data_IF_211718478505
#
_entry.id   IF_211718478505
#
_cell.length_a   1.000
_cell.length_b   1.000
_cell.length_c   1.000
_cell.angle_alpha   90.00
_cell.angle_beta   90.00
_cell.angle_gamma   90.00
#
_symmetry.space_group_name_H-M   'P 1'
#
loop_
_entity.id
_entity.type
_entity.pdbx_description
1 polymer ?
#
# COMPACT_ATOMS: atom_id res chain seq x y z
N UNK A 1 57.70 5.35 13.47
CA UNK A 1 57.47 6.59 14.57
C UNK A 1 55.99 6.81 14.65
N UNK A 2 55.14 6.81 15.50
CA UNK A 2 53.62 7.31 15.78
C UNK A 2 53.24 6.51 16.95
N UNK A 3 53.68 6.55 17.84
CA UNK A 3 53.23 5.92 19.13
C UNK A 3 52.89 7.05 20.32
N UNK A 4 51.91 8.23 19.70
CA UNK A 4 50.77 8.57 20.91
C UNK A 4 49.53 9.05 20.72
N UNK A 5 48.95 7.28 21.00
CA UNK A 5 47.63 7.57 21.24
C UNK A 5 47.01 6.16 21.85
N UNK A 6 48.03 6.61 23.32
CA UNK A 6 48.11 6.05 24.46
C UNK A 6 47.49 7.10 25.65
N UNK A 7 46.47 6.89 26.44
CA UNK A 7 46.18 7.67 27.43
C UNK A 7 45.69 8.81 26.90
N UNK A 8 44.17 9.07 26.54
CA UNK A 8 42.62 9.12 26.89
C UNK A 8 42.40 8.98 28.38
N UNK A 9 42.40 9.27 29.49
CA UNK A 9 41.77 8.97 30.75
C UNK A 9 40.72 8.21 30.60
N UNK A 10 40.87 6.92 31.30
CA UNK A 10 39.57 6.30 31.55
C UNK A 10 38.24 6.73 31.77
N UNK A 11 38.14 7.95 32.49
CA UNK A 11 36.99 8.46 32.40
C UNK A 11 36.31 8.88 31.48
N UNK A 12 37.19 9.60 30.47
CA UNK A 12 36.37 9.84 28.81
C UNK A 12 35.82 8.72 28.28
N UNK A 13 36.64 7.55 28.26
CA UNK A 13 35.98 6.15 27.70
C UNK A 13 34.49 5.60 28.59
N UNK A 14 34.59 5.54 29.43
CA UNK A 14 33.31 5.87 30.04
C UNK A 14 32.04 6.26 29.89
N UNK A 15 32.20 8.07 29.48
CA UNK A 15 31.10 8.73 29.29
C UNK A 15 30.97 8.84 27.53
N UNK A 16 31.76 8.35 26.51
CA UNK A 16 31.85 7.90 25.18
C UNK A 16 31.16 6.46 25.39
N UNK A 17 31.10 5.66 25.54
CA UNK A 17 30.72 4.49 25.54
C UNK A 17 28.48 4.50 26.51
N UNK A 18 28.87 5.35 27.33
CA UNK A 18 27.16 5.71 27.77
C UNK A 18 26.76 6.71 26.84
N UNK A 19 27.51 7.74 26.13
CA UNK A 19 26.82 8.35 25.26
C UNK A 19 26.01 7.66 23.81
N UNK A 20 26.92 6.49 23.39
CA UNK A 20 26.51 5.81 22.60
C UNK A 20 25.65 4.23 22.83
N UNK A 21 25.42 4.16 24.29
CA UNK A 21 24.91 3.14 24.65
C UNK A 21 23.21 3.89 24.40
N UNK A 22 23.43 5.47 25.28
CA UNK A 22 21.92 5.81 25.11
C UNK A 22 21.18 6.25 24.04
N UNK A 23 22.31 6.97 23.27
CA UNK A 23 22.19 6.97 21.58
C UNK A 23 21.11 5.87 21.22
N UNK A 24 21.82 4.21 21.25
CA UNK A 24 21.90 3.34 20.81
C UNK A 24 20.23 2.83 21.64
N UNK A 25 19.67 3.43 23.35
CA UNK A 25 18.31 3.32 23.31
C UNK A 25 17.41 3.80 22.86
N UNK A 26 17.88 5.01 23.25
CA UNK A 26 16.88 6.46 22.31
C UNK A 26 16.39 6.12 20.78
N UNK A 27 17.38 5.39 20.17
CA UNK A 27 17.68 4.96 18.43
C UNK A 27 16.25 3.56 18.62
N UNK A 28 16.60 2.56 19.86
CA UNK A 28 15.72 1.74 19.47
C UNK A 28 14.14 1.83 19.76
N UNK A 29 13.86 2.70 20.86
CA UNK A 29 12.42 3.26 21.19
C UNK A 29 12.02 3.65 20.05
N UNK A 30 12.62 4.98 19.37
CA UNK A 30 12.10 5.33 18.13
C UNK A 30 11.85 5.24 17.06
N UNK A 31 12.56 3.94 16.59
CA UNK A 31 12.11 2.69 16.19
C UNK A 31 11.15 1.72 16.31
N UNK A 32 11.20 1.52 17.36
CA UNK A 32 9.92 0.86 18.08
C UNK A 32 8.49 1.65 17.81
N UNK A 33 8.45 2.51 18.27
CA UNK A 33 7.18 3.57 18.15
C UNK A 33 6.84 3.69 16.73
N UNK A 34 8.26 3.93 15.85
CA UNK A 34 7.90 4.37 14.20
C UNK A 34 7.20 2.52 13.52
N UNK A 35 7.75 1.58 13.84
CA UNK A 35 7.63 0.36 13.50
C UNK A 35 6.62 -0.22 14.18
N UNK A 36 5.57 0.19 15.41
CA UNK A 36 4.32 0.11 15.62
C UNK A 36 3.47 0.64 14.49
N UNK A 37 3.67 2.45 14.75
CA UNK A 37 2.98 3.14 14.10
C UNK A 37 2.63 2.58 12.72
N UNK A 38 3.45 2.22 12.40
CA UNK A 38 3.54 1.47 10.74
C UNK A 38 2.55 0.70 10.47
N UNK A 39 3.00 -0.35 11.40
CA UNK A 39 2.23 -1.49 11.01
C UNK A 39 0.77 -1.20 11.28
N UNK A 40 0.58 -0.30 12.50
CA UNK A 40 -1.06 0.06 12.70
C UNK A 40 -1.72 0.25 11.71
N UNK A 41 -1.19 1.51 10.68
CA UNK A 41 -1.71 2.36 9.39
C UNK A 41 -1.29 1.00 8.26
N UNK A 42 -0.81 0.43 8.32
CA UNK A 42 -0.64 -0.89 7.43
C UNK A 42 -2.15 -1.86 7.48
N UNK A 43 -2.12 -2.19 8.49
CA UNK A 43 -3.22 -3.30 9.06
C UNK A 43 -4.46 -2.10 8.65
N UNK A 44 -5.07 -0.52 9.38
CA UNK A 44 -6.26 -0.16 8.48
C UNK A 44 -6.14 -0.39 7.27
N UNK A 45 -4.84 0.05 6.37
CA UNK A 45 -5.51 0.57 4.72
C UNK A 45 -5.78 -1.32 4.55
N UNK A 46 -4.53 -2.33 4.91
CA UNK A 46 -5.14 -3.86 4.86
C UNK A 46 -7.02 -3.88 5.23
N UNK A 47 -7.30 -3.36 5.70
CA UNK A 47 -9.04 -4.01 6.16
C UNK A 47 -9.79 -3.25 5.61
N UNK A 48 -9.28 -1.97 5.09
CA UNK A 48 -10.42 -1.17 4.68
C UNK A 48 -10.28 -0.78 2.76
N UNK A 49 -9.11 -1.76 2.39
CA UNK A 49 -8.51 -1.72 0.92
C UNK A 49 -9.13 -3.30 0.97
N UNK A 50 -9.20 -4.16 1.78
CA UNK A 50 -10.21 -5.36 1.32
C UNK A 50 -11.23 -5.48 1.11
N UNK A 51 -12.05 -4.73 2.06
CA UNK A 51 -13.11 -4.27 2.55
C UNK A 51 -13.55 -3.67 1.28
N UNK A 52 -13.16 -2.29 0.22
CA UNK A 52 -13.62 -1.66 -0.51
C UNK A 52 -13.51 -2.35 -1.83
N UNK A 53 -12.14 -3.43 -2.29
CA UNK A 53 -12.20 -3.96 -3.04
C UNK A 53 -12.81 -5.13 -3.31
N UNK A 54 -13.56 -5.99 -2.33
CA UNK A 54 -14.68 -7.07 -2.54
C UNK A 54 -16.00 -6.16 -2.76
N UNK A 55 -15.80 -5.05 -2.43
CA UNK A 55 -17.67 -4.58 -2.26
C UNK A 55 -17.35 -4.02 -3.65
N UNK A 56 -16.26 -3.66 -4.59
CA UNK A 56 -16.02 -3.21 -5.82
C UNK A 56 -16.56 -4.74 -6.20
N UNK A 57 -15.72 -5.57 -6.55
CA UNK A 57 -15.46 -6.70 -7.09
C UNK A 57 -17.28 -7.34 -6.68
N UNK A 58 -18.17 -7.38 -6.24
CA UNK A 58 -19.81 -7.57 -5.97
C UNK A 58 -20.19 -6.07 -6.62
N UNK A 59 -20.07 -5.34 -6.69
CA UNK A 59 -20.87 -4.46 -7.53
C UNK A 59 -20.69 -4.34 -9.19
N UNK A 60 -19.29 -5.08 -9.77
CA UNK A 60 -18.86 -5.22 -10.79
C UNK A 60 -19.47 -6.60 -11.42
N UNK A 61 -19.79 -7.76 -10.64
CA UNK A 61 -20.43 -8.70 -10.87
C UNK A 61 -21.82 -8.48 -10.96
N UNK A 62 -22.68 -7.44 -10.17
CA UNK A 62 -23.97 -7.81 -9.91
C UNK A 62 -24.57 -6.43 -10.69
N UNK A 63 -24.20 -5.45 -11.01
CA UNK A 63 -24.47 -4.50 -11.28
C UNK A 63 -23.98 -3.80 -12.33
N UNK A 64 -22.96 -4.55 -12.89
CA UNK A 64 -22.40 -3.46 -14.19
C UNK A 64 -23.21 -3.87 -15.86
N UNK A 65 -23.80 -2.77 -16.18
CA UNK A 65 -24.50 -2.72 -17.48
C UNK A 65 -23.91 -3.43 -18.79
N UNK A 66 -24.52 -3.99 -19.89
CA UNK A 66 -23.34 -4.36 -20.86
C UNK A 66 -22.80 -3.58 -21.35
N UNK A 67 -22.99 -2.18 -21.68
CA UNK A 67 -22.50 -1.18 -22.22
C UNK A 67 -20.76 -1.05 -22.04
N UNK A 68 -20.85 -1.48 -20.12
CA UNK A 68 -19.46 -1.47 -19.86
C UNK A 68 -18.32 -2.24 -19.46
N UNK A 69 -19.19 -3.42 -20.24
CA UNK A 69 -18.38 -4.83 -19.74
C UNK A 69 -16.86 -5.10 -19.71
N UNK A 70 -16.59 -3.96 -21.21
CA UNK A 70 -15.38 -3.83 -21.73
C UNK A 70 -14.16 -3.16 -20.47
N UNK A 71 -15.05 -2.32 -19.88
CA UNK A 71 -14.03 -1.45 -18.79
C UNK A 71 -14.59 -2.05 -17.38
N UNK A 72 -15.09 -3.02 -16.73
CA UNK A 72 -15.45 -3.62 -15.78
C UNK A 72 -14.34 -4.95 -15.82
N UNK A 73 -13.82 -5.77 -16.84
CA UNK A 73 -13.06 -6.51 -16.89
C UNK A 73 -11.59 -5.96 -16.41
N UNK A 74 -11.12 -4.64 -17.00
CA UNK A 74 -10.00 -3.88 -16.09
C UNK A 74 -10.24 -3.45 -15.01
N UNK A 75 -11.63 -2.96 -14.27
CA UNK A 75 -11.50 -2.88 -12.63
C UNK A 75 -11.52 -4.00 -11.98
N UNK A 76 -11.93 -5.25 -12.89
CA UNK A 76 -11.83 -6.29 -11.78
C UNK A 76 -10.46 -6.92 -11.79
N UNK A 77 -9.77 -6.91 -12.47
CA UNK A 77 -8.48 -7.09 -12.56
C UNK A 77 -7.66 -5.84 -12.02
N UNK A 78 -7.58 -5.22 -11.76
CA UNK A 78 -7.38 -4.06 -10.76
C UNK A 78 -7.48 -3.90 -9.53
N UNK A 79 -8.84 -4.85 -9.28
CA UNK A 79 -9.34 -5.10 -8.12
C UNK A 79 -8.81 -6.30 -7.29
N UNK A 80 -7.98 -7.49 -8.69
CA UNK A 80 -7.34 -8.32 -7.56
C UNK A 80 -5.79 -8.18 -7.64
N UNK A 81 -5.43 -7.28 -8.86
CA UNK A 81 -3.76 -6.91 -8.47
C UNK A 81 -4.18 -6.36 -6.63
N UNK A 82 -5.14 -5.46 -6.92
CA UNK A 82 -5.16 -4.93 -5.01
C UNK A 82 -5.00 -5.48 -4.17
N UNK A 83 -5.44 -6.55 -3.91
CA UNK A 83 -5.97 -7.62 -3.37
C UNK A 83 -4.85 -8.52 -2.80
N UNK A 84 -4.04 -8.27 -4.08
CA UNK A 84 -2.89 -8.75 -3.96
C UNK A 84 -1.66 -8.53 -3.23
N UNK A 85 -2.03 -6.77 -3.64
CA UNK A 85 -0.57 -5.74 -3.20
C UNK A 85 -1.07 -6.05 -1.60
N UNK A 86 -2.01 -5.66 -1.56
CA UNK A 86 -2.48 -5.66 0.03
C UNK A 86 -1.78 -6.45 0.89
N UNK A 87 -2.22 -7.76 0.15
CA UNK A 87 -1.80 -9.01 1.37
C UNK A 87 -0.18 -8.73 1.22
N UNK A 88 0.71 -9.39 0.34
CA UNK A 88 1.95 -8.90 0.23
C UNK A 88 2.72 -7.34 0.74
N UNK A 89 1.58 -6.94 1.19
CA UNK A 89 2.10 -5.81 1.97
C UNK A 89 2.37 -5.95 3.29
N UNK A 90 1.10 -6.68 4.24
CA UNK A 90 1.35 -7.27 5.38
C UNK A 90 2.06 -8.18 5.53
N UNK A 91 2.37 -9.65 4.60
CA UNK A 91 3.19 -10.54 4.69
C UNK A 91 4.92 -9.82 4.67
N UNK A 92 5.24 -8.75 3.91
CA UNK A 92 6.57 -8.40 4.01
C UNK A 92 6.94 -7.07 4.85
N UNK A 93 5.72 -6.13 5.15
CA UNK A 93 5.93 -5.24 6.20
C UNK A 93 7.16 -4.35 5.85
N UNK A 94 7.91 -3.94 4.51
CA UNK A 94 9.39 -3.06 4.45
C UNK A 94 9.36 -1.96 4.96
N UNK A 95 10.47 -1.91 6.02
CA UNK A 95 10.90 -0.69 6.42
C UNK A 95 12.23 -0.20 6.39
N UNK A 96 12.24 0.86 5.02
CA UNK A 96 13.78 1.40 4.71
C UNK A 96 13.95 2.07 5.86
N UNK A 97 15.57 1.77 6.35
CA UNK A 97 15.89 3.00 6.84
C UNK A 97 17.51 2.74 6.48
N UNK A 98 17.88 4.43 6.61
CA UNK A 98 19.13 5.10 5.95
C UNK A 98 19.79 5.35 7.34
N UNK A 99 21.20 4.49 8.09
CA UNK A 99 21.81 4.50 8.96
C UNK A 99 23.26 5.10 8.49
N UNK A 100 23.46 5.78 8.68
CA UNK A 100 24.92 6.29 8.63
C UNK A 100 25.03 6.22 7.11
N UNK A 101 24.50 6.60 6.33
CA UNK A 101 24.48 6.57 4.81
C UNK A 101 24.27 5.19 4.30
N UNK A 102 24.26 4.05 5.00
CA UNK A 102 23.94 2.66 4.41
C UNK A 102 22.49 2.53 4.37
N UNK A 103 21.53 2.28 3.31
CA UNK A 103 20.29 1.83 3.58
C UNK A 103 20.25 0.28 3.93
N UNK A 104 19.80 0.27 5.01
CA UNK A 104 19.35 -1.19 5.69
C UNK A 104 17.83 -1.46 5.45
N UNK A 105 16.94 -2.34 4.94
CA UNK A 105 15.46 -2.83 4.69
C UNK A 105 15.69 -3.81 5.78
N UNK A 106 14.72 -3.61 6.62
CA UNK A 106 14.05 -4.62 7.78
C UNK A 106 12.39 -4.65 7.52
N UNK A 107 12.46 -6.11 7.82
CA UNK A 107 10.92 -6.15 7.67
C UNK A 107 10.35 -6.83 9.19
N UNK A 108 8.96 -5.99 9.14
CA UNK A 108 8.19 -6.19 9.80
C UNK A 108 6.79 -6.74 9.61
N UNK A 109 6.39 -7.69 8.45
CA UNK A 109 5.90 -8.49 8.39
C UNK A 109 5.90 -9.96 8.87
N UNK A 110 4.87 -10.73 8.67
CA UNK A 110 4.96 -12.35 8.86
C UNK A 110 6.41 -13.07 8.51
N UNK A 111 7.19 -12.91 7.64
CA UNK A 111 8.32 -13.40 7.34
C UNK A 111 9.83 -12.77 7.98
N UNK A 112 9.32 -11.86 9.29
CA UNK A 112 10.36 -10.83 10.27
C UNK A 112 10.76 -12.30 10.92
N UNK A 113 10.91 -13.49 11.07
CA UNK A 113 11.14 -14.70 11.99
C UNK A 113 12.26 -15.48 11.13
N UNK A 114 11.66 -15.57 9.40
CA UNK A 114 12.36 -16.24 8.66
C UNK A 114 13.84 -15.84 8.30
N UNK A 115 14.41 -16.81 7.75
CA UNK A 115 15.46 -16.83 7.33
C UNK A 115 15.81 -16.26 6.52
N UNK A 116 17.03 -15.44 7.03
CA UNK A 116 17.67 -14.29 5.61
C UNK A 116 17.53 -14.61 4.64
N UNK A 117 17.98 -15.72 3.76
CA UNK A 117 17.82 -15.59 2.35
C UNK A 117 16.41 -15.48 1.82
N UNK A 118 14.85 -16.46 2.63
CA UNK A 118 14.04 -16.36 1.99
C UNK A 118 12.86 -14.82 2.19
N UNK A 119 13.86 -14.21 3.37
CA UNK A 119 13.24 -12.75 3.69
C UNK A 119 13.89 -11.65 2.71
N UNK A 120 14.93 -11.90 2.19
CA UNK A 120 15.50 -11.31 0.57
C UNK A 120 14.68 -11.49 0.19
N UNK A 121 14.77 -12.66 -0.60
CA UNK A 121 13.57 -13.16 -1.88
C UNK A 121 12.01 -12.56 -1.90
N UNK A 122 11.54 -12.57 -0.29
CA UNK A 122 9.95 -12.52 -0.51
C UNK A 122 10.13 -10.83 -0.69
N UNK A 123 11.12 -10.06 0.14
CA UNK A 123 11.18 -8.55 -0.23
C UNK A 123 11.36 -8.02 -1.68
N UNK A 124 12.41 -9.13 -2.63
CA UNK A 124 12.25 -8.82 -4.02
C UNK A 124 10.92 -9.00 -4.46
N UNK A 125 10.55 -9.98 -4.72
CA UNK A 125 9.49 -10.81 -4.91
C UNK A 125 8.35 -9.39 -4.75
N UNK A 126 8.17 -8.69 -3.65
CA UNK A 126 7.17 -7.30 -3.29
C UNK A 126 7.66 -6.26 -4.11
N UNK A 127 9.32 -6.03 -4.01
CA UNK A 127 9.42 -5.00 -4.73
C UNK A 127 9.10 -4.92 -5.78
N UNK A 128 9.56 -6.14 -6.56
CA UNK A 128 9.07 -6.18 -8.30
C UNK A 128 7.91 -6.33 -8.43
N UNK A 129 6.89 -6.82 -7.66
CA UNK A 129 5.23 -6.32 -7.78
C UNK A 129 5.23 -5.17 -7.86
N UNK A 130 5.51 -4.08 -6.93
CA UNK A 130 5.02 -2.60 -6.45
C UNK A 130 5.68 -2.03 -7.79
N UNK A 131 6.74 -2.33 -8.02
CA UNK A 131 7.62 -1.83 -9.11
C UNK A 131 7.23 -1.91 -10.07
N UNK A 132 6.70 -2.60 -11.07
CA UNK A 132 6.33 -3.36 -12.59
C UNK A 132 4.54 -2.39 -12.55
N UNK A 133 4.09 -2.54 -11.35
CA UNK A 133 2.53 -1.56 -11.24
C UNK A 133 2.66 -0.26 -11.03
N UNK A 134 4.04 0.43 -10.91
CA UNK A 134 4.12 1.94 -10.87
C UNK A 134 5.15 2.38 -11.80
N UNK A 135 5.84 1.52 -12.62
CA UNK A 135 6.67 1.28 -14.33
C UNK A 135 6.25 2.33 -15.18
N UNK A 136 4.97 2.21 -15.21
CA UNK A 136 4.04 3.58 -16.21
C UNK A 136 4.15 5.04 -15.73
N UNK A 137 4.14 4.96 -14.13
CA UNK A 137 3.98 6.08 -13.60
C UNK A 137 5.78 6.76 -12.89
N UNK A 138 6.82 5.65 -13.24
CA UNK A 138 7.74 6.59 -12.69
C UNK A 138 9.03 6.59 -13.92
N UNK A 139 8.45 6.74 -15.32
CA UNK A 139 9.13 6.60 -16.42
C UNK A 139 10.29 8.08 -16.47
N UNK A 140 9.88 9.12 -15.45
CA UNK A 140 10.77 10.21 -15.66
C UNK A 140 11.64 10.46 -14.46
N UNK A 141 12.61 10.31 -14.15
CA UNK A 141 13.65 10.65 -12.93
C UNK A 141 13.35 11.00 -11.82
N UNK A 142 12.48 10.36 -11.39
CA UNK A 142 12.54 10.38 -9.69
C UNK A 142 13.27 9.48 -9.03
N UNK A 143 14.26 10.23 -8.20
CA UNK A 143 15.25 9.68 -7.55
C UNK A 143 15.20 8.17 -6.42
N UNK A 144 16.29 7.62 -6.07
CA UNK A 144 15.44 6.76 -5.03
C UNK A 144 15.36 6.57 -4.10
N UNK A 145 15.62 8.09 -3.53
CA UNK A 145 15.12 8.38 -2.10
C UNK A 145 13.79 8.74 -2.29
N UNK A 146 12.86 9.78 -3.12
CA UNK A 146 12.08 9.84 -3.15
C UNK A 146 11.13 8.58 -3.39
N UNK A 147 11.64 7.48 -4.11
CA UNK A 147 10.96 5.81 -4.44
C UNK A 147 10.91 5.36 -2.96
N UNK A 148 11.52 5.63 -2.40
CA UNK A 148 11.60 5.05 -0.62
C UNK A 148 10.58 5.30 0.16
N UNK A 149 10.54 6.62 0.15
CA UNK A 149 9.89 7.66 1.05
C UNK A 149 8.14 7.59 0.51
N UNK A 150 8.03 7.16 -1.30
CA UNK A 150 7.02 7.21 -1.36
C UNK A 150 6.58 5.87 -1.20
N UNK A 151 7.23 4.77 -0.81
CA UNK A 151 7.15 3.67 -0.67
C UNK A 151 6.51 3.02 0.58
N UNK A 152 6.96 4.19 1.70
CA UNK A 152 6.25 3.49 3.19
C UNK A 152 5.04 3.58 2.95
N UNK A 153 4.99 4.98 3.00
CA UNK A 153 3.31 5.64 3.56
C UNK A 153 2.43 5.28 2.38
N UNK A 154 2.73 6.25 1.14
CA UNK A 154 1.55 6.02 0.48
C UNK A 154 1.12 4.66 -0.10
N UNK A 155 1.94 4.03 -0.72
CA UNK A 155 1.84 2.61 -1.72
C UNK A 155 0.50 2.03 -0.92
N UNK A 156 0.66 1.69 0.38
CA UNK A 156 -0.53 0.92 1.40
C UNK A 156 -1.81 1.57 1.31
N UNK A 157 -1.92 2.92 0.62
CA UNK A 157 -3.22 3.69 0.27
C UNK A 157 -3.53 3.25 -0.62
N UNK A 158 -2.79 3.04 -2.45
CA UNK A 158 -3.23 3.01 -3.55
C UNK A 158 -4.06 1.73 -3.34
N UNK A 159 -4.14 0.80 -3.08
CA UNK A 159 -5.19 0.02 -3.39
C UNK A 159 -6.65 0.07 -2.27
N UNK A 160 -6.49 1.19 -1.72
CA UNK A 160 -7.79 1.77 -0.70
C UNK A 160 -8.22 2.92 -1.66
N UNK A 161 -7.33 3.80 -2.33
CA UNK A 161 -7.95 4.87 -3.13
C UNK A 161 -8.81 4.56 -4.52
N UNK A 162 -7.79 2.89 -5.12
CA UNK A 162 -8.81 2.99 -6.45
C UNK A 162 -10.12 2.42 -6.14
N UNK A 163 -10.57 1.49 -5.27
CA UNK A 163 -11.89 1.39 -5.27
C UNK A 163 -12.57 2.75 -4.48
N UNK A 164 -12.45 3.38 -4.04
CA UNK A 164 -12.65 4.31 -3.65
C UNK A 164 -13.42 5.19 -4.17
N UNK A 165 -12.18 6.29 -5.18
CA UNK A 165 -12.49 6.71 -6.43
C UNK A 165 -12.98 6.26 -7.43
N UNK A 166 -13.47 4.83 -7.90
CA UNK A 166 -14.30 4.19 -8.21
C UNK A 166 -15.03 4.43 -8.30
N UNK A 167 -15.93 3.96 -6.95
CA UNK A 167 -16.86 4.48 -5.91
C UNK A 167 -17.39 5.41 -6.02
N UNK A 168 -16.73 6.92 -6.09
CA UNK A 168 -16.89 7.99 -6.30
C UNK A 168 -17.49 8.79 -7.54
N UNK A 169 -16.57 8.24 -8.69
CA UNK A 169 -16.14 8.65 -9.92
C UNK A 169 -17.40 7.81 -11.09
N UNK A 170 -17.77 6.70 -10.26
CA UNK A 170 -18.66 5.89 -11.91
C UNK A 170 -19.91 5.95 -11.31
N UNK A 171 -20.63 7.00 -11.54
CA UNK A 171 -21.83 7.49 -11.27
C UNK A 171 -22.93 5.78 -11.54
N UNK A 172 -22.99 5.54 -11.79
CA UNK A 172 -23.31 3.92 -11.56
C UNK A 172 -23.08 3.46 -10.77
N UNK A 173 -21.56 3.05 -9.99
CA UNK A 173 -21.84 3.14 -8.49
C UNK A 173 -21.85 3.77 -7.55
N UNK A 174 -21.64 4.69 -7.81
CA UNK A 174 -21.76 5.75 -6.73
C UNK A 174 -23.18 6.14 -6.74
N UNK A 175 -24.48 5.89 -7.57
CA UNK A 175 -25.51 6.17 -7.21
C UNK A 175 -25.97 4.51 -6.70
N UNK A 176 -25.96 3.35 -6.69
CA UNK A 176 -26.22 2.38 -6.35
C UNK A 176 -25.60 2.60 -4.71
N UNK A 177 -24.78 2.65 -4.18
CA UNK A 177 -23.69 3.16 -2.88
C UNK A 177 -23.98 4.10 -2.02
N UNK A 178 -24.74 5.77 -2.53
CA UNK A 178 -24.55 6.59 -1.97
C UNK A 178 -26.34 7.03 -2.30
N UNK A 179 -26.80 6.52 -3.74
CA UNK A 179 -27.70 7.45 -4.07
C UNK A 179 -29.42 7.21 -3.82
N UNK A 180 -29.20 6.12 -2.22
CA UNK A 180 -30.58 5.85 -2.25
C UNK A 180 -31.94 5.05 -3.08
N UNK A 181 -31.20 3.85 -3.74
CA UNK A 181 -32.47 3.26 -4.15
C UNK A 181 -33.34 4.11 -5.18
N UNK A 182 -33.75 4.97 -5.05
CA UNK A 182 -35.18 5.32 -5.47
C UNK A 182 -34.57 5.83 -7.01
N UNK A 183 -33.39 6.54 -7.18
CA UNK A 183 -33.04 7.28 -8.58
C UNK A 183 -32.90 6.62 -9.88
N UNK A 184 -32.19 4.70 -8.59
CA UNK A 184 -31.85 4.04 -9.93
C UNK A 184 -32.93 2.95 -10.55
N UNK A 185 -34.46 2.98 -9.98
CA UNK A 185 -35.93 2.16 -9.90
C UNK A 185 -35.92 3.27 -11.06
N UNK A 186 -36.42 4.46 -11.14
CA UNK A 186 -36.86 5.59 -12.10
C UNK A 186 -36.17 5.86 -13.10
N UNK A 187 -34.61 5.26 -13.25
CA UNK A 187 -33.75 5.72 -15.06
C UNK A 187 -34.25 4.06 -15.38
N UNK A 188 -33.94 3.33 -14.69
CA UNK A 188 -34.55 1.56 -15.28
C UNK A 188 -35.91 1.30 -15.58
N UNK A 189 -36.73 2.16 -15.33
CA UNK A 189 -38.15 1.76 -15.20
C UNK A 189 -38.51 2.68 -16.83
N UNK A 190 -37.88 3.87 -16.80
CA UNK A 190 -37.49 4.45 -18.02
C UNK A 190 -36.89 4.16 -19.40
N UNK A 191 -35.49 3.96 -19.19
CA UNK A 191 -34.93 2.72 -20.08
C UNK A 191 -36.03 1.51 -20.67
N UNK A 192 -36.85 0.71 -19.81
CA UNK A 192 -37.11 -0.69 -20.20
C UNK A 192 -38.59 0.52 -20.50
N UNK A 193 -38.89 0.89 -20.91
CA UNK A 193 -40.68 1.56 -21.50
C UNK A 193 -40.10 2.12 -22.85
N UNK A 194 -38.81 2.78 -22.78
CA UNK A 194 -38.68 3.45 -24.30
C UNK A 194 -37.86 2.10 -25.49
N UNK A 195 -37.40 0.83 -24.45
CA UNK A 195 -37.43 -0.52 -25.06
C UNK A 195 -38.57 -1.04 -26.28
N UNK A 196 -39.57 -0.89 -24.97
CA UNK A 196 -40.99 -1.61 -25.39
C UNK A 196 -41.26 -0.85 -26.35
N UNK A 197 -41.31 0.46 -26.22
CA UNK A 197 -42.22 1.19 -27.22
C UNK A 197 -41.37 1.27 -28.58
N UNK A 198 -39.84 0.88 -28.40
CA UNK A 198 -39.65 0.74 -30.02
C UNK A 198 -39.89 -0.61 -30.49
N UNK A 199 -40.16 -1.68 -30.11
CA UNK A 199 -40.30 -2.66 -30.54
C UNK A 199 -42.31 -2.65 -30.57
N UNK A 200 -42.84 -1.86 -30.46
CA UNK A 200 -44.14 -2.10 -31.18
C UNK A 200 -44.46 -0.99 -32.42
N UNK A 201 -43.41 -0.31 -32.69
CA UNK A 201 -42.91 1.08 -33.72
C UNK A 201 -42.51 -0.15 -34.55
#
# INVERSE_FOLDING_TARGET
MNATLGLLPSYFQNSADQAIYYHNQTNERNYRAFSSFYGTVSWLCFVLGVMLNFLLIWLIIKKTHGEMKAYSKILLQTCVLDLYTLTMAVVVQPIYIMLEGNNIMLQNGFFREASQPLNFIVGELWFLATTFRLFPLLSRQLSVLYFISYMTVPVPWIPVLNPLITLLLVKQYRMIVFGGGKALSYHLLKTKTQLELRKVS
#
